data_IF_968495982447
#
_entry.id   IF_968495982447
#
_cell.length_a   1.000
_cell.length_b   1.000
_cell.length_c   1.000
_cell.angle_alpha   90.00
_cell.angle_beta   90.00
_cell.angle_gamma   90.00
#
_symmetry.space_group_name_H-M   'P 1'
#
loop_
_entity.id
_entity.type
_entity.pdbx_description
1 polymer ?
#
# COMPACT_ATOMS: atom_id res chain seq x y z
N UNK A 1 40.36 -12.26 37.07
CA UNK A 1 39.20 -11.75 36.77
C UNK A 1 38.11 -12.84 36.47
N UNK A 2 37.21 -12.96 37.25
CA UNK A 2 36.42 -14.24 36.99
C UNK A 2 35.69 -14.49 36.28
N UNK A 3 35.65 -16.11 35.79
CA UNK A 3 35.24 -16.82 34.56
C UNK A 3 33.71 -15.86 34.48
N UNK A 4 33.21 -15.61 35.68
CA UNK A 4 31.47 -15.59 35.75
C UNK A 4 31.49 -13.91 35.24
N UNK A 5 32.19 -13.10 35.59
CA UNK A 5 32.31 -11.71 35.05
C UNK A 5 32.39 -11.78 33.61
N UNK A 6 33.34 -12.54 32.98
CA UNK A 6 33.66 -12.83 31.51
C UNK A 6 32.28 -13.46 30.80
N UNK A 7 31.61 -14.47 31.69
CA UNK A 7 30.51 -14.56 31.22
C UNK A 7 29.00 -13.97 30.78
N UNK A 8 29.07 -12.98 32.40
CA UNK A 8 27.79 -12.07 32.24
C UNK A 8 28.61 -10.91 31.02
N UNK A 9 29.98 -10.70 30.90
CA UNK A 9 29.30 -9.65 29.96
C UNK A 9 29.46 -9.90 28.44
N UNK A 10 29.43 -10.98 28.13
CA UNK A 10 29.60 -11.57 27.14
C UNK A 10 28.11 -11.87 26.66
N UNK A 11 26.99 -12.33 27.65
CA UNK A 11 25.93 -12.36 27.86
C UNK A 11 25.26 -10.88 27.13
N UNK A 12 25.75 -9.84 27.82
CA UNK A 12 25.17 -8.97 28.24
C UNK A 12 25.56 -8.29 26.66
N UNK A 13 26.56 -8.63 26.30
CA UNK A 13 27.05 -7.95 24.84
C UNK A 13 26.20 -8.90 23.93
N UNK A 14 26.12 -9.78 23.70
CA UNK A 14 25.37 -10.74 22.31
C UNK A 14 23.83 -10.28 22.64
N UNK A 15 23.18 -9.59 24.14
CA UNK A 15 21.80 -9.04 23.87
C UNK A 15 21.88 -7.39 23.18
N UNK A 16 23.07 -6.95 23.77
CA UNK A 16 23.10 -6.14 23.41
C UNK A 16 22.89 -6.16 21.38
N UNK A 17 23.75 -7.13 20.88
CA UNK A 17 23.54 -6.89 19.24
C UNK A 17 22.63 -7.56 18.75
N UNK A 18 22.00 -8.44 19.56
CA UNK A 18 20.21 -9.08 19.66
C UNK A 18 19.46 -7.83 19.04
N UNK A 19 19.24 -6.88 20.30
CA UNK A 19 18.21 -5.71 20.50
C UNK A 19 18.87 -4.80 19.05
N UNK A 20 19.52 -4.51 18.73
CA UNK A 20 20.37 -3.79 17.71
C UNK A 20 20.25 -3.90 16.36
N UNK A 21 20.34 -5.88 16.25
CA UNK A 21 20.03 -5.95 15.02
C UNK A 21 18.30 -5.94 14.92
N UNK A 22 17.24 -6.63 16.16
CA UNK A 22 16.03 -6.26 15.87
C UNK A 22 15.79 -4.76 15.40
N UNK A 23 16.16 -3.51 16.19
CA UNK A 23 15.95 -2.42 15.50
C UNK A 23 16.26 -1.98 13.90
N UNK A 24 17.12 -2.24 13.50
CA UNK A 24 18.01 -2.25 12.16
C UNK A 24 16.90 -2.76 11.40
N UNK A 25 16.07 -4.27 11.95
CA UNK A 25 15.70 -4.87 10.46
C UNK A 25 13.97 -4.53 11.19
N UNK A 26 13.44 -3.81 12.37
CA UNK A 26 12.41 -2.90 12.23
C UNK A 26 12.33 -1.48 11.35
N UNK A 27 13.54 -1.27 11.48
CA UNK A 27 13.40 0.06 10.38
C UNK A 27 13.49 -0.06 9.07
N UNK A 28 14.23 -1.23 8.67
CA UNK A 28 14.75 -1.67 7.58
C UNK A 28 12.89 -1.62 6.89
N UNK A 29 12.21 -2.76 7.32
CA UNK A 29 10.65 -2.93 7.46
C UNK A 29 9.85 -1.95 7.47
N UNK A 30 10.00 -0.70 8.23
CA UNK A 30 9.01 0.23 8.52
C UNK A 30 9.58 1.24 7.12
N UNK A 31 10.76 1.57 6.75
CA UNK A 31 10.90 2.48 6.18
C UNK A 31 11.58 3.79 6.10
N UNK A 32 11.73 4.87 5.79
CA UNK A 32 11.90 6.09 6.04
C UNK A 32 10.28 6.46 6.80
N UNK A 33 10.38 7.42 7.52
CA UNK A 33 9.06 7.89 8.47
C UNK A 33 8.37 9.26 7.43
N UNK A 34 7.21 8.97 7.35
CA UNK A 34 6.58 9.62 6.52
C UNK A 34 5.41 10.46 7.14
N UNK A 35 5.42 11.86 6.40
CA UNK A 35 4.49 13.01 7.19
C UNK A 35 3.85 13.40 5.86
N UNK A 36 2.72 13.53 6.25
CA UNK A 36 1.38 14.03 4.98
C UNK A 36 1.52 15.70 5.26
N UNK A 37 2.05 16.60 4.21
CA UNK A 37 2.13 17.98 4.04
C UNK A 37 0.79 18.32 3.46
N UNK A 38 -0.33 17.66 3.07
CA UNK A 38 -1.16 17.96 2.71
C UNK A 38 -2.67 17.24 3.23
N UNK A 39 -3.87 16.95 2.25
CA UNK A 39 -5.02 16.94 2.74
C UNK A 39 -4.64 15.04 2.18
N UNK A 40 -5.68 14.11 2.81
CA UNK A 40 -5.90 12.57 2.23
C UNK A 40 -6.64 12.56 0.56
N UNK A 41 -7.53 13.52 0.25
CA UNK A 41 -8.08 13.14 -0.61
C UNK A 41 -6.81 13.60 -2.20
N UNK A 42 -6.10 15.22 -1.43
CA UNK A 42 -4.66 15.64 -2.41
C UNK A 42 -3.46 14.28 -2.57
N UNK A 43 -3.65 13.17 -1.38
CA UNK A 43 -2.79 12.30 -1.82
C UNK A 43 -2.88 11.28 -2.29
N UNK A 44 -4.37 11.01 -2.53
CA UNK A 44 -5.44 10.01 -3.29
C UNK A 44 -5.26 10.45 -4.65
N UNK A 45 -5.23 11.73 -4.98
CA UNK A 45 -5.68 12.18 -6.34
C UNK A 45 -4.37 11.79 -6.83
N UNK A 46 -3.36 12.43 -6.09
CA UNK A 46 -1.80 12.74 -6.66
C UNK A 46 -1.27 10.92 -7.20
N UNK A 47 -1.60 9.84 -5.67
CA UNK A 47 -1.31 8.46 -6.37
C UNK A 47 -2.24 8.26 -7.51
N UNK A 48 -3.53 8.65 -7.86
CA UNK A 48 -4.06 8.41 -9.29
C UNK A 48 -2.94 8.90 -10.43
N UNK A 49 -2.51 10.30 -10.47
CA UNK A 49 -1.88 10.62 -11.37
C UNK A 49 -0.75 10.31 -11.64
N UNK A 50 -0.20 9.86 -10.65
CA UNK A 50 1.51 9.07 -10.42
C UNK A 50 1.10 7.51 -11.33
N UNK A 51 0.16 7.03 -11.73
CA UNK A 51 -0.37 5.89 -12.26
C UNK A 51 -0.75 6.81 -13.83
N UNK A 52 -0.77 7.60 -14.58
CA UNK A 52 -0.76 8.62 -15.64
C UNK A 52 -0.32 7.53 -16.86
N UNK A 53 1.19 7.81 -16.89
CA UNK A 53 2.04 6.98 -17.81
C UNK A 53 1.48 5.31 -18.17
N UNK A 54 1.48 4.94 -16.39
CA UNK A 54 1.19 3.36 -16.37
C UNK A 54 -0.17 3.29 -17.41
N UNK A 55 -1.43 3.94 -16.77
CA UNK A 55 -2.50 3.83 -17.68
C UNK A 55 -2.52 4.38 -19.34
N UNK A 56 -1.76 5.59 -19.63
CA UNK A 56 -1.41 5.25 -21.15
C UNK A 56 -0.79 4.16 -21.68
N UNK A 57 0.34 3.76 -20.92
CA UNK A 57 0.75 2.44 -21.76
C UNK A 57 -0.16 1.37 -21.85
N UNK A 58 -1.21 1.27 -21.29
CA UNK A 58 -2.23 0.01 -21.49
C UNK A 58 -3.50 0.32 -22.09
N UNK A 59 -2.99 2.04 -23.11
CA UNK A 59 -3.87 2.27 -24.09
C UNK A 59 -5.43 3.15 -23.06
N UNK A 60 -5.14 3.07 -21.84
CA UNK A 60 -6.46 3.79 -20.94
C UNK A 60 -6.06 5.01 -21.29
N UNK A 61 -7.00 5.91 -21.70
CA UNK A 61 -7.42 7.36 -22.35
C UNK A 61 -7.27 8.06 -20.89
N UNK A 62 -8.67 7.50 -19.94
CA UNK A 62 -8.54 8.19 -18.93
C UNK A 62 -8.48 7.37 -17.01
N UNK A 63 -8.19 8.58 -16.50
CA UNK A 63 -8.20 8.32 -15.02
C UNK A 63 -9.73 7.93 -14.93
N UNK A 64 -9.38 6.59 -13.46
CA UNK A 64 -10.81 6.30 -12.76
C UNK A 64 -11.18 7.36 -12.02
N UNK A 65 -12.49 7.67 -12.01
CA UNK A 65 -13.15 8.70 -11.19
C UNK A 65 -12.72 8.11 -9.79
N UNK A 66 -12.56 8.94 -8.81
CA UNK A 66 -11.62 8.48 -7.36
C UNK A 66 -12.62 9.49 -6.50
N UNK A 67 -12.77 8.79 -5.45
CA UNK A 67 -13.99 9.70 -4.00
C UNK A 67 -13.14 9.18 -2.24
N UNK A 68 -12.77 9.81 -1.91
CA UNK A 68 -12.37 9.24 -0.46
C UNK A 68 -13.46 9.91 0.76
N UNK A 69 -13.36 8.03 1.64
CA UNK A 69 -14.43 7.97 2.46
C UNK A 69 -13.84 8.33 3.87
N UNK A 70 -14.48 9.15 4.41
CA UNK A 70 -14.33 9.30 6.26
C UNK A 70 -14.74 8.61 6.82
N UNK A 71 -15.64 7.80 6.70
CA UNK A 71 -16.36 6.60 6.86
C UNK A 71 -15.68 5.49 7.42
N UNK A 72 -15.93 5.03 8.29
CA UNK A 72 -15.03 3.77 8.52
C UNK A 72 -15.85 2.35 7.96
N UNK A 73 -15.45 1.83 6.78
CA UNK A 73 -15.80 0.65 6.22
C UNK A 73 -16.02 -0.69 7.51
N UNK A 74 -16.43 -1.67 7.75
CA UNK A 74 -16.31 -2.49 8.57
C UNK A 74 -15.50 -3.65 7.59
N UNK A 75 -15.04 -3.62 6.42
CA UNK A 75 -14.62 -5.19 5.46
C UNK A 75 -13.55 -4.57 4.41
N UNK A 76 -13.10 -3.45 4.68
CA UNK A 76 -12.23 -3.13 2.99
C UNK A 76 -11.74 -1.58 3.71
N UNK A 77 -10.52 -1.61 2.86
CA UNK A 77 -9.81 -0.27 3.37
C UNK A 77 -9.32 0.73 2.06
N UNK A 78 -9.92 -0.01 0.76
CA UNK A 78 -10.58 0.59 -0.74
C UNK A 78 -11.53 -0.40 -1.26
N UNK A 79 -12.57 0.43 -2.51
CA UNK A 79 -12.85 -0.36 -3.48
C UNK A 79 -13.01 0.14 -4.67
N UNK A 80 -13.09 -0.61 -5.87
CA UNK A 80 -13.40 -0.45 -6.87
C UNK A 80 -14.47 -0.37 -7.32
N UNK A 81 -15.39 0.13 -7.69
CA UNK A 81 -16.72 0.06 -8.60
C UNK A 81 -16.86 0.02 -10.13
N UNK A 82 -16.67 -1.14 -10.59
CA UNK A 82 -16.49 -1.76 -11.72
C UNK A 82 -17.83 -0.82 -12.76
N UNK A 83 -18.74 -0.62 -12.69
CA UNK A 83 -19.93 -0.31 -13.11
C UNK A 83 -19.96 1.02 -13.23
N UNK A 84 -18.82 1.93 -12.31
CA UNK A 84 -18.96 3.47 -11.91
C UNK A 84 -17.68 4.09 -12.81
N UNK A 85 -16.26 2.37 -12.94
CA UNK A 85 -15.06 2.89 -13.04
C UNK A 85 -14.83 3.84 -11.85
N UNK A 86 -14.88 3.46 -10.91
CA UNK A 86 -14.56 4.31 -9.62
C UNK A 86 -14.19 3.98 -8.63
N UNK A 87 -13.52 4.47 -8.28
CA UNK A 87 -12.53 4.24 -6.66
C UNK A 87 -12.88 4.66 -5.44
N UNK A 88 -12.88 4.26 -4.59
CA UNK A 88 -13.18 4.90 -3.13
C UNK A 88 -12.45 4.26 -2.35
N UNK A 89 -11.99 5.50 -1.22
CA UNK A 89 -10.58 4.94 -0.41
C UNK A 89 -11.24 4.86 1.30
N UNK A 90 -11.39 3.97 1.85
CA UNK A 90 -11.93 4.52 3.44
C UNK A 90 -10.59 4.92 4.23
N UNK A 91 -10.65 6.03 4.63
CA UNK A 91 -9.35 6.67 4.89
C UNK A 91 -9.63 6.12 6.78
N UNK A 92 -10.38 6.45 7.19
CA UNK A 92 -10.85 6.16 8.68
C UNK A 92 -10.57 4.30 8.94
N UNK A 93 -10.59 3.35 8.16
CA UNK A 93 -10.71 1.95 8.01
C UNK A 93 -9.06 1.78 7.93
N UNK A 94 -7.93 2.43 7.80
CA UNK A 94 -6.26 2.73 8.01
C UNK A 94 -5.88 2.55 9.70
N UNK A 95 -5.45 1.91 9.85
CA UNK A 95 -5.53 1.90 11.30
C UNK A 95 -3.84 1.98 11.41
N UNK A 96 -2.90 2.28 12.55
CA UNK A 96 -1.49 2.69 12.46
C UNK A 96 -0.90 3.52 12.40
N UNK A 97 0.38 3.75 13.16
CA UNK A 97 0.92 4.86 13.05
C UNK A 97 0.83 5.84 12.10
N UNK A 98 1.16 7.03 11.94
CA UNK A 98 0.75 8.26 10.67
C UNK A 98 1.70 7.43 9.44
N UNK A 99 2.86 7.34 9.42
CA UNK A 99 3.81 6.38 8.21
C UNK A 99 2.81 5.58 7.77
N UNK A 100 2.94 4.46 8.69
CA UNK A 100 2.04 3.53 8.36
C UNK A 100 0.62 3.67 7.25
N UNK A 101 0.23 4.09 7.92
CA UNK A 101 -1.15 4.88 7.54
C UNK A 101 -1.16 5.28 6.28
N UNK A 102 -0.25 6.23 6.14
CA UNK A 102 0.08 6.64 4.75
C UNK A 102 0.54 5.36 3.77
N UNK A 103 1.30 5.20 4.15
CA UNK A 103 2.02 3.80 2.83
C UNK A 103 0.94 2.99 2.70
N UNK A 104 -0.22 2.49 3.39
CA UNK A 104 -1.15 1.55 3.74
C UNK A 104 -2.38 2.61 2.43
N UNK A 105 -2.56 3.72 2.68
CA UNK A 105 -3.53 4.59 1.62
C UNK A 105 -2.72 4.53 0.40
N UNK A 106 -1.55 4.69 0.47
CA UNK A 106 -0.92 4.64 -1.42
C UNK A 106 -0.96 3.45 -1.66
N UNK A 107 -0.98 2.68 -0.89
CA UNK A 107 -0.79 0.60 -1.61
C UNK A 107 -2.23 0.76 -1.70
N UNK A 108 -2.86 0.47 -1.45
CA UNK A 108 -4.65 0.64 -1.27
C UNK A 108 -5.21 1.34 -2.55
N UNK A 109 -4.82 2.80 -3.03
CA UNK A 109 -5.18 3.63 -4.12
C UNK A 109 -4.23 2.90 -5.15
N UNK A 110 -3.28 2.21 -5.46
CA UNK A 110 -2.89 1.80 -6.43
C UNK A 110 -3.01 0.47 -6.53
N UNK A 111 -3.55 -0.28 -5.66
CA UNK A 111 -4.38 -1.58 -5.85
C UNK A 111 -5.81 -1.29 -6.60
N UNK A 112 -6.51 -0.59 -5.92
CA UNK A 112 -7.66 -0.14 -6.79
C UNK A 112 -7.54 0.33 -8.37
N UNK A 113 -6.51 0.94 -8.47
CA UNK A 113 -6.51 1.62 -9.89
C UNK A 113 -5.71 0.46 -10.74
N UNK A 114 -5.14 -0.65 -10.28
CA UNK A 114 -4.86 -2.04 -10.65
C UNK A 114 -6.18 -2.52 -11.12
N UNK A 115 -7.34 -2.61 -10.32
CA UNK A 115 -8.72 -3.38 -10.51
C UNK A 115 -9.40 -2.59 -11.50
N UNK A 116 -8.97 -0.65 -11.93
CA UNK A 116 -9.56 -0.69 -13.22
C UNK A 116 -9.11 -0.85 -14.23
N UNK A 117 -7.81 -0.87 -14.32
CA UNK A 117 -6.58 -1.76 -15.56
C UNK A 117 -7.18 -3.30 -15.73
N UNK A 118 -7.64 -3.97 -14.97
CA UNK A 118 -8.00 -4.50 -15.39
C UNK A 118 -9.34 -5.25 -15.90
N UNK A 119 -10.09 -4.55 -14.85
CA UNK A 119 -11.70 -4.20 -15.33
C UNK A 119 -11.42 -4.10 -16.89
N UNK A 120 -10.77 -3.49 -17.76
CA UNK A 120 -10.83 -2.33 -18.88
C UNK A 120 -9.83 -3.57 -20.03
N UNK A 121 -9.14 -4.25 -19.62
CA UNK A 121 -7.86 -5.28 -20.33
C UNK A 121 -8.18 -6.56 -20.22
N UNK A 122 -8.57 -6.93 -19.21
CA UNK A 122 -8.55 -8.33 -18.72
C UNK A 122 -10.31 -8.33 -19.32
N UNK A 123 -10.61 -9.76 -20.01
CA UNK A 123 -11.43 -10.23 -20.37
C UNK A 123 -12.17 -10.71 -19.12
N UNK A 124 -11.24 -11.64 -18.42
CA UNK A 124 -11.77 -12.45 -17.10
C UNK A 124 -11.96 -11.56 -16.18
N UNK A 125 -12.04 -10.52 -16.00
CA UNK A 125 -12.50 -9.54 -14.79
C UNK A 125 -13.73 -10.13 -14.77
N UNK A 126 -14.82 -9.97 -15.50
CA UNK A 126 -15.84 -10.58 -15.31
C UNK A 126 -16.10 -11.84 -14.26
N UNK A 127 -15.66 -12.30 -14.01
CA UNK A 127 -14.97 -13.73 -13.38
C UNK A 127 -14.47 -13.57 -12.34
N UNK A 128 -14.25 -12.37 -11.84
CA UNK A 128 -13.76 -12.40 -10.96
C UNK A 128 -14.89 -12.34 -9.33
N UNK A 129 -16.07 -12.43 -9.20
CA UNK A 129 -16.75 -12.77 -7.93
C UNK A 129 -16.63 -14.33 -8.12
N UNK A 130 -17.02 -15.05 -9.14
CA UNK A 130 -16.27 -16.43 -9.47
C UNK A 130 -15.39 -17.20 -8.76
N UNK A 131 -14.13 -16.61 -8.95
CA UNK A 131 -12.56 -16.85 -8.39
C UNK A 131 -13.09 -16.48 -7.13
N UNK A 132 -13.40 -15.39 -6.34
CA UNK A 132 -13.23 -15.54 -5.00
C UNK A 132 -14.51 -16.43 -4.14
N UNK A 133 -15.50 -16.58 -4.92
CA UNK A 133 -16.36 -18.06 -4.50
C UNK A 133 -15.32 -19.39 -4.38
N UNK A 134 -14.71 -19.39 -5.69
CA UNK A 134 -13.94 -20.65 -5.74
C UNK A 134 -12.57 -20.91 -5.05
N UNK A 135 -11.79 -19.80 -4.86
CA UNK A 135 -10.48 -20.26 -4.43
C UNK A 135 -10.41 -19.12 -3.07
N UNK A 136 -11.41 -18.56 -2.97
CA UNK A 136 -11.33 -17.39 -1.85
C UNK A 136 -10.61 -15.68 -2.20
N UNK A 137 -11.41 -14.77 -1.30
CA UNK A 137 -10.54 -13.83 -1.78
C UNK A 137 -9.29 -13.42 -2.14
N UNK A 138 -8.37 -14.01 -0.79
CA UNK A 138 -6.65 -14.03 -1.17
C UNK A 138 -6.19 -15.17 -2.06
N UNK A 139 -6.72 -15.98 -2.73
CA UNK A 139 -5.93 -16.41 -3.68
C UNK A 139 -7.03 -16.10 -5.66
N UNK A 140 -7.52 -15.02 -4.91
CA UNK A 140 -8.37 -14.51 -6.25
C UNK A 140 -7.02 -13.72 -7.28
N UNK A 141 -7.20 -14.82 -8.49
CA UNK A 141 -5.72 -13.83 -8.91
C UNK A 141 -5.84 -12.71 -9.67
N UNK A 142 -6.94 -12.00 -9.55
CA UNK A 142 -7.21 -10.38 -9.55
C UNK A 142 -6.43 -9.63 -8.76
N UNK A 143 -6.78 -10.30 -7.17
CA UNK A 143 -6.11 -9.88 -5.84
C UNK A 143 -4.69 -10.18 -5.38
N UNK A 144 -4.11 -11.27 -5.73
CA UNK A 144 -2.83 -11.62 -6.25
C UNK A 144 -2.02 -10.59 -7.45
N UNK A 145 -2.38 -10.26 -8.29
CA UNK A 145 -1.76 -9.22 -9.06
C UNK A 145 -2.24 -7.98 -9.27
N UNK A 146 -3.09 -7.61 -8.04
CA UNK A 146 -3.67 -5.69 -7.65
C UNK A 146 -2.63 -5.59 -6.69
N UNK A 147 -2.25 -6.49 -5.38
CA UNK A 147 -0.97 -6.14 -4.69
C UNK A 147 0.17 -6.69 -5.10
N UNK A 148 0.88 -7.07 -5.82
CA UNK A 148 1.65 -7.27 -6.37
C UNK A 148 2.29 -6.31 -7.39
N UNK A 149 1.27 -5.39 -7.89
CA UNK A 149 1.39 -3.90 -9.14
C UNK A 149 1.40 -3.31 -7.71
N UNK A 150 0.50 -3.03 -6.33
CA UNK A 150 0.44 -1.91 -5.41
C UNK A 150 2.03 -1.77 -5.05
N UNK A 151 2.73 -3.03 -4.33
CA UNK A 151 3.79 -3.65 -3.85
C UNK A 151 4.99 -3.15 -4.81
N UNK A 152 4.84 -3.41 -5.98
CA UNK A 152 5.87 -2.96 -7.17
C UNK A 152 6.27 -1.36 -7.15
N UNK A 153 5.16 -0.93 -7.06
CA UNK A 153 5.03 0.54 -7.16
C UNK A 153 4.87 1.65 -5.95
N UNK A 154 5.21 0.97 -4.76
CA UNK A 154 4.66 1.74 -3.42
C UNK A 154 6.14 2.69 -3.29
N UNK A 155 7.27 2.40 -3.94
CA UNK A 155 8.46 3.11 -3.55
C UNK A 155 8.51 4.25 -4.59
N UNK A 156 8.42 3.71 -6.05
CA UNK A 156 8.53 4.69 -7.07
C UNK A 156 7.49 5.47 -6.38
N UNK A 157 5.95 5.49 -6.01
CA UNK A 157 5.32 6.26 -5.89
C UNK A 157 5.39 7.16 -4.73
N UNK A 158 6.07 6.79 -3.54
CA UNK A 158 6.44 7.39 -2.64
C UNK A 158 7.37 8.83 -3.10
N UNK A 159 8.45 8.01 -3.98
CA UNK A 159 9.55 9.00 -4.16
C UNK A 159 8.45 10.38 -5.26
N UNK A 160 8.21 10.02 -5.70
CA UNK A 160 6.99 10.68 -6.93
C UNK A 160 5.80 11.72 -5.80
N UNK A 161 5.30 11.17 -4.58
CA UNK A 161 4.86 11.98 -3.72
C UNK A 161 5.72 12.92 -2.98
N UNK A 162 6.64 12.59 -2.71
CA UNK A 162 7.90 13.56 -2.13
C UNK A 162 8.52 14.51 -2.70
N UNK A 163 8.41 14.28 -4.10
CA UNK A 163 9.07 15.47 -5.23
C UNK A 163 7.91 16.52 -5.47
N UNK A 164 6.65 16.03 -5.53
CA UNK A 164 5.49 16.95 -5.45
C UNK A 164 5.54 17.75 -4.12
N UNK A 165 5.93 17.57 -2.97
CA UNK A 165 5.74 18.32 -1.78
C UNK A 165 4.71 17.33 -0.90
N UNK A 166 4.37 16.34 -1.73
CA UNK A 166 2.86 15.96 -0.72
C UNK A 166 3.38 15.47 0.48
N UNK A 167 4.69 14.90 0.65
CA UNK A 167 4.91 13.78 1.74
C UNK A 167 6.41 14.25 2.37
N UNK A 168 6.67 14.47 3.41
CA UNK A 168 8.16 14.22 3.48
C UNK A 168 8.29 13.36 4.08
#
# INVERSE_FOLDING_TARGET
>A
MDRFFIGFFLISFLALCIYKFIQGVIEAVRGPELKLNSSYPKLVQEVVYYCGPILKAQNIRFFPKYEVSYFKSKKRLGCYYSGQKKIVIYIKSHDGDESQKIRDIIHTTLHEVRHNIQHLRDPDFKNYDTYSKKLTYQKNPFEIDSNAFADKELDGCIQYLKSKGILA
#
